data_IF_473122395985
#
_entry.id   IF_473122395985
#
_cell.length_a   1.000
_cell.length_b   1.000
_cell.length_c   1.000
_cell.angle_alpha   90.00
_cell.angle_beta   90.00
_cell.angle_gamma   90.00
#
_symmetry.space_group_name_H-M   'P 1'
#
loop_
_entity.id
_entity.type
_entity.pdbx_description
1 polymer ?
#
# COMPACT_ATOMS: atom_id res chain seq x y z
N UNK A 1 1.02 -2.26 -22.56
CA UNK A 1 0.28 -1.83 -21.76
C UNK A 1 0.40 -2.31 -20.46
N UNK A 2 1.59 -3.46 -19.60
CA UNK A 2 1.96 -3.95 -18.89
C UNK A 2 2.85 -3.21 -17.69
N UNK A 3 3.78 -2.39 -18.73
CA UNK A 3 4.60 -1.99 -18.01
C UNK A 3 4.18 -0.39 -16.77
N UNK A 4 3.56 0.39 -17.90
CA UNK A 4 3.20 1.34 -16.39
C UNK A 4 2.20 0.66 -15.71
N UNK A 5 2.08 -0.32 -15.04
CA UNK A 5 1.02 -0.70 -14.32
C UNK A 5 1.85 -1.12 -13.26
N UNK A 6 2.92 -2.09 -14.21
CA UNK A 6 3.82 -2.57 -13.05
C UNK A 6 4.62 -1.10 -12.01
N UNK A 7 5.16 0.01 -13.08
CA UNK A 7 5.25 1.53 -12.52
C UNK A 7 4.79 2.02 -11.57
N UNK A 8 3.13 1.98 -11.56
CA UNK A 8 2.12 2.21 -10.95
C UNK A 8 2.53 1.40 -9.31
N UNK A 9 2.78 0.14 -9.28
CA UNK A 9 2.67 -1.04 -7.94
C UNK A 9 3.84 -0.06 -7.81
N UNK A 10 5.23 -0.48 -8.31
CA UNK A 10 6.78 0.26 -7.82
C UNK A 10 5.99 1.27 -6.96
N UNK A 11 5.67 2.24 -7.46
CA UNK A 11 5.79 3.43 -6.59
C UNK A 11 4.73 3.69 -5.44
N UNK A 12 3.84 2.86 -5.57
CA UNK A 12 2.70 2.47 -4.45
C UNK A 12 3.34 1.97 -3.52
N UNK A 13 4.08 0.86 -3.09
CA UNK A 13 5.21 -0.08 -2.79
C UNK A 13 5.83 1.50 -2.21
N UNK A 14 6.84 2.06 -2.73
CA UNK A 14 7.41 2.96 -1.78
C UNK A 14 7.05 4.11 -1.30
N UNK A 15 5.64 4.55 -1.52
CA UNK A 15 4.65 5.62 -0.92
C UNK A 15 4.64 4.77 0.76
N UNK A 16 4.06 3.93 0.75
CA UNK A 16 3.83 2.49 1.96
C UNK A 16 5.51 2.83 2.58
N UNK A 17 6.48 2.68 2.02
CA UNK A 17 7.44 2.46 2.81
C UNK A 17 7.90 3.84 3.10
N UNK A 18 7.88 4.97 2.36
CA UNK A 18 7.90 6.13 2.82
C UNK A 18 7.04 6.88 3.70
N UNK A 19 5.71 6.58 4.47
CA UNK A 19 5.15 6.94 5.38
C UNK A 19 5.77 6.06 6.64
N UNK A 20 6.83 5.17 6.80
CA UNK A 20 6.99 4.85 7.87
C UNK A 20 8.75 5.28 8.65
N UNK A 21 8.79 5.77 7.22
CA UNK A 21 10.11 6.73 6.95
C UNK A 21 10.33 7.88 7.54
N UNK A 22 9.36 8.84 7.19
CA UNK A 22 8.32 9.81 7.09
C UNK A 22 7.14 10.02 7.78
N UNK A 23 7.71 9.89 9.41
CA UNK A 23 6.43 9.64 10.59
C UNK A 23 5.65 10.95 10.65
N UNK A 24 6.13 12.42 10.14
CA UNK A 24 5.55 13.02 10.28
C UNK A 24 4.52 13.29 8.90
N UNK A 25 5.15 12.96 7.66
CA UNK A 25 4.13 12.57 6.75
C UNK A 25 3.32 11.35 6.54
N UNK A 26 2.92 10.79 7.84
CA UNK A 26 2.37 9.59 7.55
C UNK A 26 0.85 9.25 6.44
N UNK A 27 0.63 9.86 6.98
CA UNK A 27 -1.09 10.36 6.42
C UNK A 27 -0.98 10.58 5.26
N UNK A 28 -0.62 11.74 4.35
CA UNK A 28 -0.48 11.87 3.48
C UNK A 28 0.31 11.20 2.08
N UNK A 29 1.30 10.44 2.96
CA UNK A 29 1.59 8.98 1.60
C UNK A 29 0.93 8.40 1.91
N UNK A 30 0.21 7.75 2.96
CA UNK A 30 -0.15 6.81 2.91
C UNK A 30 -1.68 6.85 1.83
N UNK A 31 -2.53 7.54 2.08
CA UNK A 31 -3.48 8.26 1.15
C UNK A 31 -2.84 8.51 -0.27
N UNK A 32 -1.45 8.43 -0.64
CA UNK A 32 -1.27 8.42 -2.13
C UNK A 32 -0.95 7.17 -2.53
N UNK A 33 -0.70 6.53 -1.94
CA UNK A 33 -0.79 4.48 -1.93
C UNK A 33 -1.86 4.00 -2.00
N UNK A 34 -3.08 4.52 -1.08
CA UNK A 34 -5.06 4.08 -1.64
C UNK A 34 -4.86 4.74 -2.90
N UNK A 35 -4.49 5.64 -2.97
CA UNK A 35 -5.34 6.50 -4.50
C UNK A 35 -4.65 5.58 -5.67
N UNK A 36 -3.32 5.46 -6.20
CA UNK A 36 -2.15 4.63 -6.22
C UNK A 36 -3.34 2.92 -6.58
N UNK A 37 -3.31 2.68 -5.41
CA UNK A 37 -4.07 1.29 -5.30
C UNK A 37 -5.57 1.30 -6.00
N UNK A 38 -6.60 2.15 -5.95
CA UNK A 38 -7.39 2.00 -6.32
C UNK A 38 -7.48 2.34 -8.07
N UNK A 39 -6.38 3.17 -8.45
CA UNK A 39 -6.11 3.06 -9.85
C UNK A 39 -5.95 2.35 -10.35
N UNK A 40 -4.92 0.98 -9.54
CA UNK A 40 -4.38 -0.13 -10.45
C UNK A 40 -5.61 -1.00 -10.12
N UNK A 41 -6.60 -0.84 -9.35
CA UNK A 41 -7.41 -1.67 -9.03
C UNK A 41 -8.82 -1.43 -10.32
N UNK A 42 -8.69 -0.42 -10.97
CA UNK A 42 -9.83 0.03 -11.88
C UNK A 42 -9.25 -0.54 -13.25
N UNK A 43 -7.81 -0.30 -13.30
CA UNK A 43 -7.52 -0.58 -14.35
C UNK A 43 -7.06 -2.04 -14.33
N UNK A 44 -7.03 -2.95 -14.02
CA UNK A 44 -6.95 -4.06 -13.88
C UNK A 44 -8.26 -5.12 -14.42
N UNK A 45 -9.23 -4.44 -14.02
CA UNK A 45 -10.64 -5.38 -14.74
C UNK A 45 -10.10 -5.48 -16.27
N UNK A 46 -9.49 -4.51 -17.11
CA UNK A 46 -8.75 -4.78 -18.09
C UNK A 46 -7.87 -6.18 -18.58
N UNK A 47 -7.32 -6.33 -17.51
CA UNK A 47 -5.83 -6.90 -17.56
C UNK A 47 -5.48 -8.67 -16.87
N UNK A 48 -6.64 -8.92 -16.00
CA UNK A 48 -6.57 -10.05 -15.30
C UNK A 48 -5.24 -11.07 -14.81
N UNK A 49 -4.01 -10.23 -14.83
CA UNK A 49 -2.97 -11.05 -14.61
C UNK A 49 -2.08 -10.24 -13.74
N UNK A 50 -2.67 -9.72 -12.65
CA UNK A 50 -1.90 -9.73 -11.57
C UNK A 50 -2.47 -9.52 -9.90
N UNK A 51 -1.84 -9.56 -8.83
CA UNK A 51 -2.33 -10.18 -7.55
C UNK A 51 -2.57 -8.76 -6.88
N UNK A 52 -4.26 -8.47 -7.30
CA UNK A 52 -5.12 -7.32 -6.52
C UNK A 52 -5.32 -7.54 -5.39
N UNK A 53 -5.06 -8.65 -4.39
CA UNK A 53 -5.30 -8.95 -2.99
C UNK A 53 -4.61 -7.85 -2.24
N UNK A 54 -3.07 -8.06 -2.69
CA UNK A 54 -2.54 -7.00 -1.55
C UNK A 54 -3.06 -5.29 -1.92
N UNK A 55 -3.50 -4.86 -3.18
CA UNK A 55 -3.92 -3.42 -3.13
C UNK A 55 -5.24 -3.43 -2.46
N UNK A 56 -6.31 -4.42 -1.98
CA UNK A 56 -7.40 -4.64 -1.13
C UNK A 56 -6.42 -4.20 -0.14
N UNK A 57 -5.54 -4.70 0.49
CA UNK A 57 -4.75 -4.99 2.13
C UNK A 57 -4.00 -3.17 2.13
N UNK A 58 -3.89 -2.64 1.30
CA UNK A 58 -3.75 -1.01 1.36
C UNK A 58 -4.91 -0.04 1.84
N UNK A 59 -5.70 -0.59 0.63
CA UNK A 59 -7.19 0.20 1.78
C UNK A 59 -7.52 -0.64 2.55
N UNK A 60 -7.39 -1.47 2.87
CA UNK A 60 -8.17 -1.77 4.91
C UNK A 60 -6.99 -1.34 5.58
N UNK A 61 -5.86 -1.03 5.68
CA UNK A 61 -5.07 -0.62 6.63
C UNK A 61 -5.06 1.03 6.32
N UNK A 62 -5.83 1.45 5.35
CA UNK A 62 -5.83 3.20 5.67
C UNK A 62 -6.97 3.15 6.49
N UNK A 63 -8.35 2.25 6.17
CA UNK A 63 -9.32 1.96 7.35
C UNK A 63 -8.97 1.86 8.48
N UNK A 64 -8.08 0.91 8.69
CA UNK A 64 -7.21 0.54 10.19
C UNK A 64 -7.00 1.64 10.95
N UNK A 65 -5.76 2.21 9.91
CA UNK A 65 -5.42 3.89 10.54
C UNK A 65 -5.84 4.62 10.78
N UNK A 66 -7.38 4.33 10.31
CA UNK A 66 -8.11 5.59 10.74
C UNK A 66 -9.10 5.59 12.18
N UNK A 67 -8.98 4.16 12.11
CA UNK A 67 -9.61 3.41 13.64
C UNK A 67 -8.92 3.42 14.50
N UNK A 68 -7.50 3.61 14.58
CA UNK A 68 -6.37 3.63 15.49
C UNK A 68 -6.67 5.22 15.73
N UNK A 69 -6.69 5.56 14.66
CA UNK A 69 -6.49 7.44 15.60
C UNK A 69 -7.43 8.13 16.18
N UNK A 70 -8.69 7.36 15.42
CA UNK A 70 -10.11 8.21 15.97
C UNK A 70 -10.41 7.23 17.63
N UNK A 71 -10.22 6.15 17.52
CA UNK A 71 -10.82 4.91 19.14
C UNK A 71 -9.94 4.26 19.69
N UNK A 72 -9.00 3.57 18.88
CA UNK A 72 -7.98 2.69 19.55
C UNK A 72 -6.55 3.35 19.57
N UNK A 73 -6.61 4.37 20.39
CA UNK A 73 -5.19 4.80 21.01
C UNK A 73 -4.27 3.95 21.50
N UNK A 74 -4.51 2.80 21.62
CA UNK A 74 -3.57 1.94 22.06
C UNK A 74 -2.21 1.74 21.29
N UNK A 75 -0.99 2.00 21.80
CA UNK A 75 0.11 1.41 21.33
C UNK A 75 0.53 0.34 20.89
N UNK A 76 -0.01 -0.79 21.15
CA UNK A 76 0.29 -2.05 20.42
C UNK A 76 -0.49 -2.00 19.08
N UNK A 77 -1.85 -1.32 19.34
CA UNK A 77 -2.39 -1.41 18.01
C UNK A 77 -1.69 -0.69 16.63
N UNK A 78 -1.05 0.30 16.99
CA UNK A 78 -0.17 0.92 15.88
C UNK A 78 1.56 0.00 15.57
N UNK A 79 1.76 -0.36 16.50
CA UNK A 79 2.83 -1.87 16.00
C UNK A 79 2.66 -2.37 15.30
N UNK A 80 1.47 -2.91 15.88
CA UNK A 80 0.16 -3.99 14.71
C UNK A 80 0.39 -3.54 13.26
N UNK A 81 0.01 -2.46 13.38
CA UNK A 81 -0.65 -1.76 12.16
C UNK A 81 0.67 -1.24 11.26
N UNK A 82 1.97 -0.79 12.15
CA UNK A 82 3.39 -0.46 11.26
C UNK A 82 3.84 -2.02 10.41
N UNK A 83 3.99 -3.13 11.70
CA UNK A 83 4.17 -4.58 10.97
C UNK A 83 3.55 -5.06 9.58
N UNK A 84 2.48 -4.57 9.83
CA UNK A 84 1.41 -5.04 8.55
C UNK A 84 1.69 -4.18 7.54
N UNK A 85 1.84 -2.96 7.16
CA UNK A 85 2.27 -1.80 6.51
C UNK A 85 3.71 -2.30 6.00
N UNK A 86 4.64 -2.51 7.12
CA UNK A 86 6.18 -3.27 6.09
C UNK A 86 6.07 -4.40 5.12
N UNK A 87 5.23 -5.55 5.99
CA UNK A 87 4.55 -6.35 5.56
C UNK A 87 4.37 -6.60 3.59
N UNK A 88 2.51 -5.27 3.87
CA UNK A 88 2.17 -5.12 2.54
C UNK A 88 2.95 -4.89 1.23
N UNK A 89 3.78 -3.58 2.20
CA UNK A 89 4.86 -2.52 1.23
C UNK A 89 5.82 -3.41 0.59
N UNK A 90 6.60 -4.37 1.65
CA UNK A 90 7.66 -5.22 0.67
C UNK A 90 7.22 -6.03 0.22
N UNK A 91 6.16 -6.81 -0.16
CA UNK A 91 5.42 -7.71 -0.78
C UNK A 91 4.99 -6.99 -1.92
N UNK A 92 4.49 -5.83 -2.28
CA UNK A 92 4.23 -4.94 -3.23
C UNK A 92 5.45 -4.68 -4.08
N UNK A 93 6.39 -4.43 -3.68
CA UNK A 93 7.58 -3.71 -3.77
C UNK A 93 8.27 -5.15 -4.55
N UNK A 94 8.26 -6.51 -3.74
CA UNK A 94 8.95 -7.98 -3.93
C UNK A 94 7.86 -8.33 -5.48
N UNK A 95 6.92 -7.82 -5.30
CA UNK A 95 5.69 -8.38 -6.94
C UNK A 95 5.86 -7.12 -8.16
N UNK A 96 6.87 -6.26 -7.85
CA UNK A 96 6.85 -5.45 -8.55
C UNK A 96 8.54 -5.90 -9.18
N UNK A 97 9.16 -6.61 -8.42
CA UNK A 97 10.73 -6.42 -9.08
C UNK A 97 10.61 -7.75 -9.45
N UNK A 98 9.87 -8.94 -9.06
CA UNK A 98 9.78 -10.10 -9.64
C UNK A 98 9.96 -9.85 -10.89
N UNK A 99 9.29 -9.35 -11.89
CA UNK A 99 8.99 -9.63 -13.28
C UNK A 99 9.80 -8.42 -14.16
N UNK A 100 10.49 -7.79 -13.06
CA UNK A 100 12.01 -7.03 -13.99
C UNK A 100 13.22 -7.97 -14.47
N UNK A 101 13.46 -9.05 -13.20
CA UNK A 101 14.69 -9.79 -13.41
C UNK A 101 13.95 -11.69 -14.86
#
# INVERSE_FOLDING_TARGET
>A
MLVPIKKLQFMCGLCLLLQIIFQMMFVPFHLLAVILSIIIIIWQKRLRILQIQYHYYVLFLYVYRLMVLLVLTYSWCQIIYLCLCLYVACVILLLSCRMFL
#
